data_IF_484008822638
#
_entry.id   IF_484008822638
#
_cell.length_a   1.000
_cell.length_b   1.000
_cell.length_c   1.000
_cell.angle_alpha   90.00
_cell.angle_beta   90.00
_cell.angle_gamma   90.00
#
_symmetry.space_group_name_H-M   'P 1'
#
loop_
_entity.id
_entity.type
_entity.pdbx_description
1 polymer ?
#
# COMPACT_ATOMS: atom_id res chain seq x y z
N UNK A 1 -9.64 4.33 7.49
CA UNK A 1 -9.08 3.48 6.49
C UNK A 1 -9.20 5.10 5.49
N UNK A 2 -9.95 5.18 4.44
CA UNK A 2 -10.14 5.67 3.38
C UNK A 2 -9.79 7.02 3.20
N UNK A 3 -10.18 7.99 4.38
CA UNK A 3 -9.97 9.27 4.75
C UNK A 3 -8.47 9.46 4.83
N UNK A 4 -7.65 8.14 6.02
CA UNK A 4 -6.18 8.72 5.88
C UNK A 4 -5.45 8.14 4.74
N UNK A 5 -5.69 7.21 3.88
CA UNK A 5 -5.11 6.91 2.18
C UNK A 5 -5.15 8.64 1.79
N UNK A 6 -6.05 8.89 1.40
CA UNK A 6 -6.54 10.49 1.22
C UNK A 6 -5.26 11.48 1.42
N UNK A 7 -5.88 11.53 2.24
CA UNK A 7 -4.89 12.43 3.53
C UNK A 7 -3.56 12.27 3.30
N UNK A 8 -2.92 10.61 3.59
CA UNK A 8 -1.46 10.51 3.65
C UNK A 8 -0.79 10.80 2.07
N UNK A 9 -1.59 10.38 0.60
CA UNK A 9 -1.86 10.66 -0.46
C UNK A 9 -1.56 11.77 -0.55
N UNK A 10 -2.70 13.35 -0.23
CA UNK A 10 -2.62 14.52 -0.65
C UNK A 10 -0.96 15.19 0.09
N UNK A 11 -0.24 14.21 1.63
CA UNK A 11 0.32 15.15 1.87
C UNK A 11 1.49 14.44 1.47
N UNK A 12 1.85 13.76 0.67
CA UNK A 12 2.85 13.50 -0.47
C UNK A 12 3.03 13.98 -1.76
N UNK A 13 1.66 14.36 -1.82
CA UNK A 13 1.87 15.16 -3.41
C UNK A 13 2.34 16.48 -2.84
N UNK A 14 1.73 16.83 -1.73
CA UNK A 14 2.21 18.13 -1.86
C UNK A 14 3.82 18.49 -1.24
N UNK A 15 4.68 17.51 -1.37
CA UNK A 15 5.91 17.48 -1.39
C UNK A 15 6.36 18.54 -2.50
N UNK A 16 7.31 19.31 -2.42
CA UNK A 16 7.71 20.00 -3.80
C UNK A 16 9.24 20.60 -3.03
N UNK A 17 10.03 20.45 -4.41
CA UNK A 17 11.50 20.48 -4.43
C UNK A 17 11.68 21.91 -3.64
N UNK A 18 12.37 21.85 -2.82
CA UNK A 18 12.78 23.66 -1.93
C UNK A 18 12.04 24.25 -0.64
N UNK A 19 11.23 22.88 -0.03
CA UNK A 19 10.66 22.46 1.10
C UNK A 19 11.74 23.02 2.12
N UNK A 20 11.22 24.11 3.02
CA UNK A 20 11.61 24.49 4.31
C UNK A 20 12.33 23.23 5.22
N UNK A 21 13.26 22.68 5.95
CA UNK A 21 13.24 21.53 7.01
C UNK A 21 11.71 20.98 7.95
N UNK A 22 11.44 22.44 7.86
CA UNK A 22 10.75 22.07 9.30
C UNK A 22 9.39 21.52 8.68
N UNK A 23 9.12 22.16 7.57
CA UNK A 23 8.11 21.01 6.38
C UNK A 23 8.14 19.66 6.17
N UNK A 24 9.15 19.58 5.57
CA UNK A 24 9.62 17.84 5.07
C UNK A 24 9.69 17.38 6.48
N UNK A 25 9.88 17.47 7.73
CA UNK A 25 9.79 16.77 9.26
C UNK A 25 8.59 16.51 9.50
N UNK A 26 7.41 17.55 9.31
CA UNK A 26 6.45 17.51 9.66
C UNK A 26 5.68 16.73 8.64
N UNK A 27 5.85 16.49 7.34
CA UNK A 27 5.47 15.42 6.36
C UNK A 27 5.86 14.55 6.57
N UNK A 28 7.13 13.91 6.71
CA UNK A 28 7.42 12.45 7.50
C UNK A 28 7.18 11.82 9.05
N UNK A 29 6.47 12.64 9.83
CA UNK A 29 6.09 12.65 11.32
C UNK A 29 4.68 12.08 10.48
N UNK A 30 3.83 13.16 9.87
CA UNK A 30 2.54 12.33 9.32
C UNK A 30 2.41 10.85 8.82
N UNK A 31 3.65 11.45 7.87
CA UNK A 31 3.72 9.75 7.28
C UNK A 31 3.88 8.58 8.05
N UNK A 32 4.45 8.11 9.02
CA UNK A 32 4.80 7.47 9.88
C UNK A 32 3.78 7.34 10.70
N UNK A 33 3.03 8.33 11.28
CA UNK A 33 2.15 8.09 11.78
C UNK A 33 0.45 7.24 11.28
N UNK A 34 0.43 7.92 10.24
CA UNK A 34 -0.75 7.49 9.52
C UNK A 34 -0.28 5.73 8.94
N UNK A 35 1.04 5.57 9.12
CA UNK A 35 1.31 4.16 8.65
C UNK A 35 1.29 3.17 9.91
N UNK A 36 1.53 3.78 11.12
CA UNK A 36 1.14 3.41 12.21
C UNK A 36 -0.68 3.03 12.66
N UNK A 37 -1.39 3.95 12.60
CA UNK A 37 -2.37 3.83 12.06
C UNK A 37 -3.34 2.62 11.55
N UNK A 38 -2.34 2.47 10.09
CA UNK A 38 -2.73 1.22 9.44
C UNK A 38 -2.50 0.36 9.77
N UNK A 39 -1.69 0.25 10.31
CA UNK A 39 -0.59 -1.35 10.84
C UNK A 39 -1.57 -1.50 12.02
N UNK A 40 -2.22 -0.75 12.87
CA UNK A 40 -3.00 -1.11 14.28
C UNK A 40 -4.55 -1.34 13.42
N UNK A 41 -5.05 -0.32 12.93
CA UNK A 41 -6.08 -0.90 11.69
C UNK A 41 -6.22 -2.21 11.50
N UNK A 42 -5.20 -2.81 11.02
CA UNK A 42 -5.04 -3.85 10.66
C UNK A 42 -4.88 -5.23 11.18
N UNK A 43 -4.48 -5.18 12.14
CA UNK A 43 -4.19 -6.05 13.83
C UNK A 43 -5.37 -6.15 13.95
N UNK A 44 -5.91 -5.13 14.58
CA UNK A 44 -7.37 -4.88 14.87
C UNK A 44 -8.46 -6.23 14.05
N UNK A 45 -8.36 -5.57 13.14
CA UNK A 45 -9.19 -6.59 11.88
C UNK A 45 -8.58 -8.37 11.67
N UNK A 46 -7.42 -8.27 11.64
CA UNK A 46 -6.92 -9.65 11.70
C UNK A 46 -7.14 -10.30 13.03
N UNK A 47 -7.47 -10.21 14.51
CA UNK A 47 -7.38 -10.59 15.41
C UNK A 47 -8.98 -10.14 15.76
N UNK A 48 -9.98 -9.74 14.88
CA UNK A 48 -11.47 -9.54 14.88
C UNK A 48 -12.00 -10.88 13.92
N UNK A 49 -11.52 -11.32 12.67
CA UNK A 49 -12.09 -11.45 11.65
C UNK A 49 -11.69 -13.47 11.75
N UNK A 50 -10.40 -13.82 12.92
CA UNK A 50 -9.70 -14.74 12.86
C UNK A 50 -9.29 -15.24 11.66
N UNK A 51 -7.55 -15.99 11.51
CA UNK A 51 -7.19 -15.93 10.26
C UNK A 51 -7.55 -16.54 9.02
N UNK A 52 -8.19 -17.41 9.40
CA UNK A 52 -9.45 -18.60 8.64
C UNK A 52 -10.58 -17.47 7.94
N UNK A 53 -11.56 -16.91 8.31
CA UNK A 53 -11.83 -16.15 7.24
C UNK A 53 -11.25 -14.83 7.08
N UNK A 54 -10.06 -14.09 7.41
CA UNK A 54 -9.37 -13.07 6.60
C UNK A 54 -8.75 -13.74 5.73
N UNK A 55 -8.31 -14.59 5.32
CA UNK A 55 -7.74 -15.43 4.11
C UNK A 55 -8.50 -15.67 2.90
N UNK A 56 -9.76 -15.70 3.52
CA UNK A 56 -10.89 -16.05 2.18
C UNK A 56 -11.24 -15.11 1.55
N UNK A 57 -11.13 -13.60 1.54
CA UNK A 57 -11.20 -12.48 0.58
C UNK A 57 -9.69 -12.14 0.66
N UNK A 58 -9.59 -11.64 -1.16
CA UNK A 58 -8.68 -11.77 -1.96
C UNK A 58 -7.93 -10.63 -1.48
N UNK A 59 -9.22 -9.77 -1.13
CA UNK A 59 -8.84 -8.17 -1.07
C UNK A 59 -8.05 -7.99 0.32
N UNK A 60 -8.62 -8.85 1.25
CA UNK A 60 -8.27 -8.64 2.97
C UNK A 60 -6.79 -9.61 2.81
N UNK A 61 -6.52 -10.40 1.84
CA UNK A 61 -4.88 -10.98 1.66
C UNK A 61 -4.06 -9.68 1.26
N UNK A 62 -4.72 -9.03 0.42
CA UNK A 62 -3.90 -8.06 -0.51
C UNK A 62 -3.74 -6.58 0.36
N UNK A 63 -4.84 -6.25 1.39
CA UNK A 63 -4.57 -5.09 2.40
C UNK A 63 -3.12 -5.78 3.56
N UNK A 64 -3.49 -7.21 3.99
CA UNK A 64 -2.25 -7.76 4.58
C UNK A 64 -1.08 -7.29 3.73
N UNK A 65 -0.65 -7.92 2.60
CA UNK A 65 0.68 -8.48 1.84
C UNK A 65 1.01 -6.61 1.55
N UNK A 66 0.38 -5.47 1.56
CA UNK A 66 0.47 -3.78 1.83
C UNK A 66 1.25 -3.65 3.19
N UNK A 67 0.40 -4.21 3.94
CA UNK A 67 0.88 -3.74 5.16
C UNK A 67 2.14 -4.71 5.51
N UNK A 68 2.61 -5.72 5.49
CA UNK A 68 3.98 -6.43 5.52
C UNK A 68 4.84 -5.92 5.07
N UNK A 69 4.40 -5.49 3.54
CA UNK A 69 5.64 -4.65 2.63
C UNK A 69 5.86 -3.42 3.16
N UNK A 70 4.86 -2.77 4.09
CA UNK A 70 5.01 -1.26 4.25
C UNK A 70 6.08 -1.44 5.35
N UNK A 71 6.34 -2.59 6.89
CA UNK A 71 7.19 -2.59 7.59
C UNK A 71 8.08 -3.39 7.28
N UNK A 72 8.54 -4.23 6.53
CA UNK A 72 9.73 -4.57 5.93
C UNK A 72 10.37 -3.60 5.06
N UNK A 73 9.41 -2.86 4.59
CA UNK A 73 10.24 -1.41 3.93
C UNK A 73 11.19 -0.57 5.12
N UNK A 74 9.86 0.10 5.96
CA UNK A 74 11.01 0.69 7.26
C UNK A 74 11.66 0.34 7.64
N UNK A 75 11.68 -1.06 8.59
CA UNK A 75 13.00 -2.10 8.54
C UNK A 75 14.34 -2.06 8.05
N UNK A 76 13.80 -1.98 6.74
CA UNK A 76 15.64 -1.56 5.69
C UNK A 76 15.69 -0.45 5.90
N UNK A 77 14.97 0.52 5.64
CA UNK A 77 15.28 1.69 6.01
C UNK A 77 16.08 2.06 6.89
N UNK A 78 15.93 1.30 8.18
CA UNK A 78 16.40 2.17 9.29
C UNK A 78 17.69 1.30 9.01
N UNK A 79 17.85 0.15 8.93
CA UNK A 79 18.94 -0.65 8.83
C UNK A 79 19.84 -0.19 7.89
N UNK A 80 19.87 -0.05 6.46
CA UNK A 80 20.49 0.49 5.11
C UNK A 80 20.84 2.06 5.56
N UNK A 81 20.37 2.73 6.79
CA UNK A 81 20.87 4.10 7.42
C UNK A 81 21.57 3.90 8.12
N UNK A 82 21.76 3.00 9.01
CA UNK A 82 23.04 2.51 9.92
C UNK A 82 24.74 1.93 8.69
N UNK A 83 24.44 1.53 7.65
CA UNK A 83 25.77 1.24 6.84
C UNK A 83 25.91 2.30 6.19
N UNK A 84 26.52 2.97 6.02
CA UNK A 84 27.42 4.17 5.25
C UNK A 84 27.59 4.09 4.19
N UNK A 85 26.66 3.34 3.74
CA UNK A 85 26.53 3.24 1.86
C UNK A 85 25.42 4.21 1.21
N UNK A 86 25.87 5.39 0.44
CA UNK A 86 24.80 6.27 0.40
C UNK A 86 24.01 5.89 -0.67
N UNK A 87 24.43 5.00 -1.58
CA UNK A 87 23.94 4.50 -2.92
C UNK A 87 22.50 3.44 -2.79
N UNK A 88 23.14 2.68 -1.81
CA UNK A 88 21.63 2.14 -1.23
C UNK A 88 20.64 2.73 -0.60
N UNK A 89 20.94 3.55 0.20
CA UNK A 89 20.27 4.15 0.69
C UNK A 89 18.94 5.20 0.38
N UNK A 90 19.62 5.64 -1.09
CA UNK A 90 19.00 6.77 -1.68
C UNK A 90 17.61 5.54 -2.93
N UNK A 91 18.13 4.66 -3.04
CA UNK A 91 17.32 3.39 -3.38
C UNK A 91 16.52 3.20 -2.82
N UNK A 92 16.75 2.73 -1.52
CA UNK A 92 15.72 2.24 -0.68
C UNK A 92 14.60 3.17 0.03
N UNK A 93 14.96 4.88 0.31
CA UNK A 93 13.98 5.59 0.36
C UNK A 93 12.82 5.98 -1.16
N UNK A 94 13.23 5.81 -2.11
CA UNK A 94 12.32 5.68 -3.20
C UNK A 94 11.45 4.54 -3.22
N UNK A 95 11.92 3.46 -3.22
CA UNK A 95 11.05 2.28 -2.51
C UNK A 95 10.05 2.71 -2.39
N UNK A 96 10.66 2.93 -1.14
CA UNK A 96 10.11 2.88 0.20
C UNK A 96 8.78 4.23 -0.04
N UNK A 97 8.84 4.95 -0.56
CA UNK A 97 7.63 5.66 -1.41
C UNK A 97 6.85 4.38 -2.21
N UNK A 98 6.67 3.77 -2.79
CA UNK A 98 6.07 2.84 -3.95
C UNK A 98 5.67 2.04 -3.27
N UNK A 99 5.81 1.65 -1.63
CA UNK A 99 4.49 0.87 -0.93
C UNK A 99 3.81 1.42 -0.67
N UNK A 100 3.62 2.73 0.06
CA UNK A 100 2.88 3.47 0.33
C UNK A 100 1.91 4.16 -0.77
N UNK A 101 2.25 3.96 -2.38
CA UNK A 101 1.48 4.80 -3.30
C UNK A 101 0.64 2.95 -3.67
N UNK A 102 0.70 2.07 -3.34
CA UNK A 102 0.34 0.50 -3.44
C UNK A 102 -1.20 0.90 -2.41
N UNK A 103 -0.82 1.59 -1.06
CA UNK A 103 -2.26 1.99 -0.67
C UNK A 103 -3.07 2.08 -1.44
N UNK A 104 -2.62 3.30 -2.33
CA UNK A 104 -4.35 3.51 -3.18
C UNK A 104 -4.75 2.54 -4.06
N UNK A 105 -4.58 1.27 -3.69
CA UNK A 105 -5.20 -0.08 -4.74
C UNK A 105 -5.68 -0.25 -3.46
N UNK A 106 -5.88 -0.38 -2.37
CA UNK A 106 -6.62 -0.29 -1.30
C UNK A 106 -8.23 0.37 -1.47
N UNK A 107 -8.18 1.56 -2.25
CA UNK A 107 -9.48 2.44 -2.67
C UNK A 107 -10.26 1.52 -3.58
N UNK A 108 -9.84 0.76 -4.53
CA UNK A 108 -10.45 -0.30 -4.91
C UNK A 108 -10.63 -1.10 -4.53
N UNK A 109 -10.70 -1.77 -4.02
CA UNK A 109 -11.08 -2.89 -3.07
C UNK A 109 -12.21 -2.65 -2.53
N UNK A 110 -13.02 -1.78 -2.10
CA UNK A 110 -13.84 -0.65 -0.92
C UNK A 110 -15.17 -0.62 -1.96
N UNK A 111 -14.64 -0.19 -3.17
CA UNK A 111 -15.62 -0.02 -4.18
C UNK A 111 -16.46 -0.99 -4.84
N UNK A 112 -17.55 -1.44 -4.23
CA UNK A 112 -18.35 -2.57 -4.58
C UNK A 112 -18.62 -2.71 -6.53
N UNK A 113 -18.60 -1.58 -6.86
CA UNK A 113 -18.88 -1.79 -8.56
C UNK A 113 -17.52 -1.58 -9.44
N UNK A 114 -16.44 -1.00 -8.14
CA UNK A 114 -15.30 -1.15 -9.15
C UNK A 114 -14.58 -2.51 -9.10
N UNK A 115 -15.06 -3.24 -7.80
CA UNK A 115 -14.68 -4.56 -7.58
C UNK A 115 -14.92 -5.72 -8.94
N UNK A 116 -16.35 -4.91 -9.08
CA UNK A 116 -17.07 -6.03 -10.13
C UNK A 116 -17.05 -5.26 -11.80
N UNK A 117 -16.43 -4.16 -11.70
CA UNK A 117 -15.94 -3.72 -12.61
C UNK A 117 -14.53 -4.37 -13.19
N UNK A 118 -13.44 -4.56 -12.20
CA UNK A 118 -12.01 -5.25 -12.57
C UNK A 118 -12.87 -6.66 -12.69
N UNK A 119 -13.51 -7.32 -12.08
CA UNK A 119 -13.43 -8.46 -12.76
C UNK A 119 -13.93 -8.98 -13.42
N UNK A 120 -15.19 -8.05 -14.22
CA UNK A 120 -15.75 -8.09 -15.71
C UNK A 120 -14.62 -8.38 -16.59
N UNK A 121 -13.84 -7.06 -16.21
CA UNK A 121 -12.53 -6.70 -17.18
C UNK A 121 -11.71 -8.08 -17.36
N UNK A 122 -11.31 -8.20 -15.99
CA UNK A 122 -10.46 -9.85 -16.25
C UNK A 122 -10.78 -10.99 -17.01
N UNK A 123 -12.15 -10.84 -17.03
CA UNK A 123 -12.77 -12.02 -17.23
C UNK A 123 -12.73 -12.14 -19.19
N UNK A 124 -13.61 -10.66 -19.36
CA UNK A 124 -13.08 -10.33 -20.83
C UNK A 124 -11.55 -10.57 -21.36
N UNK A 125 -10.48 -10.23 -20.60
CA UNK A 125 -9.19 -10.69 -21.70
C UNK A 125 -8.76 -12.12 -21.57
N UNK A 126 -9.51 -13.38 -20.36
CA UNK A 126 -9.40 -14.47 -20.39
C UNK A 126 -10.63 -15.43 -21.19
N UNK A 127 -11.34 -14.97 -21.42
CA UNK A 127 -12.26 -15.18 -22.78
C UNK A 127 -11.44 -15.26 -23.73
N UNK A 128 -10.54 -13.94 -24.21
CA UNK A 128 -10.04 -13.68 -25.45
C UNK A 128 -8.67 -14.96 -25.99
N UNK A 129 -8.63 -15.43 -24.79
CA UNK A 129 -7.16 -15.83 -25.03
C UNK A 129 -7.48 -17.51 -24.94
N UNK A 130 -8.60 -18.19 -24.83
CA UNK A 130 -9.46 -19.70 -24.98
C UNK A 130 -9.27 -19.61 -26.47
N UNK A 131 -8.39 -20.47 -27.44
CA UNK A 131 -8.46 -20.99 -28.85
C UNK A 131 -9.84 -21.41 -28.51
N UNK A 132 -11.17 -21.46 -29.58
CA UNK A 132 -12.60 -22.09 -29.65
C UNK A 132 -12.34 -23.47 -29.96
N UNK A 133 -11.95 -23.98 -28.86
CA UNK A 133 -12.06 -26.14 -28.66
C UNK A 133 -13.45 -25.97 -28.06
N UNK A 134 -14.26 -25.34 -28.94
CA UNK A 134 -16.12 -26.67 -29.25
C UNK A 134 -16.18 -26.52 -30.78
N UNK A 135 -15.93 -27.66 -31.01
CA UNK A 135 -16.85 -28.25 -32.38
C UNK A 135 -17.21 -29.40 -31.47
#
# INVERSE_FOLDING_TARGET
MFTLILLNTICLAMQHHGQTKNFNDAMNILNMLFTGLFTVEMILKLIAFKPRGYFSDPWNVFDFLIVIGSIIDVILSEINGLQNSEENARISITFFRLFRVMRLVKLLSRGEGIRTLLWTFIKSFQVRGEPDTTC
#
